data_IF_874680539471
#
_entry.id   IF_874680539471
#
_cell.length_a   1.000
_cell.length_b   1.000
_cell.length_c   1.000
_cell.angle_alpha   90.00
_cell.angle_beta   90.00
_cell.angle_gamma   90.00
#
_symmetry.space_group_name_H-M   'P 1'
#
loop_
_entity.id
_entity.type
_entity.pdbx_description
1 polymer ?
#
# COMPACT_ATOMS: atom_id res chain seq x y z
N UNK A 1 -22.08 -7.96 1.11
CA UNK A 1 -21.67 -6.76 1.92
C UNK A 1 -21.14 -7.70 3.33
N UNK A 2 -21.16 -9.34 3.44
CA UNK A 2 -20.51 -9.95 4.41
C UNK A 2 -19.33 -9.96 4.66
N UNK A 3 -18.13 -10.38 3.88
CA UNK A 3 -17.14 -10.14 3.47
C UNK A 3 -16.02 -9.83 3.15
N UNK A 4 -16.41 -8.36 3.82
CA UNK A 4 -15.02 -7.30 3.51
C UNK A 4 -13.98 -7.68 4.62
N UNK A 5 -12.92 -8.47 3.71
CA UNK A 5 -11.84 -9.28 3.91
C UNK A 5 -10.88 -7.60 4.60
N UNK A 6 -11.00 -7.48 5.93
CA UNK A 6 -9.92 -7.23 6.47
C UNK A 6 -8.64 -6.75 6.20
N UNK A 7 -8.30 -7.45 5.62
CA UNK A 7 -6.77 -7.86 5.13
C UNK A 7 -6.42 -6.07 3.86
N UNK A 8 -7.41 -6.33 3.37
CA UNK A 8 -7.17 -5.42 2.08
C UNK A 8 -7.56 -3.61 2.83
N UNK A 9 -7.79 -3.34 3.84
CA UNK A 9 -8.44 -2.66 4.35
C UNK A 9 -7.03 -1.94 5.33
N UNK A 10 -6.46 -2.93 5.89
CA UNK A 10 -5.09 -2.69 6.17
C UNK A 10 -3.95 -2.20 5.20
N UNK A 11 -4.47 -2.79 4.39
CA UNK A 11 -3.60 -2.49 2.97
C UNK A 11 -3.46 -1.21 2.81
N UNK A 12 -4.97 -0.85 2.46
CA UNK A 12 -4.97 0.65 2.40
C UNK A 12 -5.50 2.32 2.76
N UNK A 13 -4.92 1.29 4.03
CA UNK A 13 -4.64 2.27 5.15
C UNK A 13 -2.92 2.38 5.42
N UNK A 14 -2.23 1.05 4.89
CA UNK A 14 -0.91 1.49 5.16
C UNK A 14 -0.36 2.09 3.74
N UNK A 15 -0.93 2.23 2.84
CA UNK A 15 -0.81 2.78 1.26
C UNK A 15 -1.25 4.46 1.69
N UNK A 16 -2.00 4.72 2.06
CA UNK A 16 -2.35 5.80 3.09
C UNK A 16 -1.92 6.54 3.55
N UNK A 17 -1.00 5.77 4.59
CA UNK A 17 0.02 6.91 5.50
C UNK A 17 1.30 6.50 4.20
N UNK A 18 1.87 5.90 3.74
CA UNK A 18 2.78 6.20 2.58
C UNK A 18 2.86 7.03 1.85
N UNK A 19 1.48 7.28 1.16
CA UNK A 19 0.90 8.55 0.32
C UNK A 19 0.98 9.75 1.14
N UNK A 20 0.81 9.91 2.64
CA UNK A 20 0.67 11.06 3.26
C UNK A 20 2.20 11.51 3.13
N UNK A 21 3.25 10.23 4.03
CA UNK A 21 4.43 10.40 4.37
C UNK A 21 5.63 10.92 2.90
N UNK A 22 4.84 10.63 1.33
CA UNK A 22 5.49 11.50 0.39
C UNK A 22 5.27 12.63 0.34
N UNK A 23 4.40 13.04 0.83
CA UNK A 23 3.53 14.51 1.25
C UNK A 23 4.29 15.33 2.12
N UNK A 24 4.85 14.77 2.89
CA UNK A 24 5.42 15.35 4.03
C UNK A 24 7.12 15.04 3.47
N UNK A 25 7.51 14.57 3.09
CA UNK A 25 9.40 14.08 2.07
C UNK A 25 9.10 15.82 0.88
N UNK A 26 7.84 15.93 0.06
CA UNK A 26 7.76 16.98 -0.51
C UNK A 26 8.00 18.20 -0.25
N UNK A 27 7.25 18.17 0.80
CA UNK A 27 7.47 19.63 2.09
C UNK A 27 8.79 19.62 2.52
N UNK A 28 9.85 19.04 2.78
CA UNK A 28 10.80 18.63 3.03
C UNK A 28 11.89 18.99 2.00
N UNK A 29 11.72 18.91 1.14
CA UNK A 29 11.98 19.66 -0.19
C UNK A 29 13.53 17.86 -0.21
N UNK A 30 12.79 17.10 0.63
CA UNK A 30 14.01 15.91 0.72
C UNK A 30 13.82 14.42 -0.57
N UNK A 31 15.09 14.77 -1.10
CA UNK A 31 15.30 13.73 -2.36
C UNK A 31 15.20 12.53 -1.71
N UNK A 32 15.80 11.78 -0.92
CA UNK A 32 16.01 11.03 -0.41
C UNK A 32 14.81 10.17 0.22
N UNK A 33 13.81 11.20 1.18
CA UNK A 33 12.89 10.92 1.37
C UNK A 33 11.66 10.74 0.54
N UNK A 34 11.85 11.71 -0.24
CA UNK A 34 10.80 10.63 -1.83
C UNK A 34 10.88 9.51 -2.23
N UNK A 35 12.70 9.65 -2.22
CA UNK A 35 12.86 7.93 -3.25
C UNK A 35 12.62 6.95 -2.30
N UNK A 36 12.36 6.79 -1.05
CA UNK A 36 12.45 6.15 0.19
C UNK A 36 10.83 5.97 0.02
N UNK A 37 9.93 6.52 -0.10
CA UNK A 37 8.32 6.64 0.45
C UNK A 37 7.47 5.71 -1.17
N UNK A 38 8.56 6.51 -2.32
CA UNK A 38 8.27 5.62 -3.64
C UNK A 38 8.45 4.15 -3.91
N UNK A 39 9.68 4.00 -2.91
CA UNK A 39 10.22 2.41 -3.17
C UNK A 39 9.15 1.43 -1.91
N UNK A 40 8.56 2.63 -0.76
CA UNK A 40 7.38 1.84 0.10
C UNK A 40 6.57 1.11 -0.11
N UNK A 41 6.04 2.16 -0.92
CA UNK A 41 4.15 2.69 -1.84
C UNK A 41 4.27 1.27 -2.69
N UNK A 42 5.45 1.02 -3.86
CA UNK A 42 5.70 -0.01 -4.96
C UNK A 42 5.53 -1.10 -4.04
N UNK A 43 6.13 -1.26 -2.80
CA UNK A 43 6.03 -2.56 -2.52
C UNK A 43 4.85 -2.69 -1.48
N UNK A 44 4.31 -2.02 -0.75
CA UNK A 44 3.08 -1.98 -0.62
C UNK A 44 1.36 -2.74 -1.42
N UNK A 45 1.54 -1.89 -2.59
CA UNK A 45 0.67 -2.00 -3.26
C UNK A 45 1.02 -3.74 -4.34
N UNK A 46 2.69 -3.68 -4.73
CA UNK A 46 3.20 -5.32 -4.64
C UNK A 46 2.79 -6.67 -4.12
N UNK A 47 2.92 -5.96 -2.45
CA UNK A 47 2.13 -7.13 -2.00
C UNK A 47 0.68 -6.93 -1.96
N UNK A 48 -0.09 -6.11 -2.11
CA UNK A 48 -1.30 -6.04 -1.66
C UNK A 48 -1.99 -6.54 -3.36
N UNK A 49 -1.61 -6.64 -4.34
CA UNK A 49 -1.74 -7.47 -5.91
C UNK A 49 -1.35 -8.57 -5.81
N UNK A 50 -0.60 -8.90 -5.25
CA UNK A 50 -0.28 -10.48 -4.84
C UNK A 50 -0.94 -11.06 -3.69
N UNK A 51 -1.67 -10.66 -2.73
CA UNK A 51 -2.52 -10.91 -1.79
C UNK A 51 -3.85 -10.45 -2.54
N UNK A 52 -4.46 -10.29 -3.49
CA UNK A 52 -5.44 -10.21 -4.19
C UNK A 52 -5.46 -11.69 -5.44
N UNK A 53 -3.95 -12.14 -5.85
CA UNK A 53 -4.27 -12.91 -6.52
C UNK A 53 -4.53 -14.06 -5.96
N UNK A 54 -3.65 -14.66 -4.95
CA UNK A 54 -3.29 -15.69 -4.14
C UNK A 54 -4.76 -16.21 -3.84
N UNK A 55 -5.54 -14.76 -3.21
CA UNK A 55 -6.98 -14.99 -2.82
C UNK A 55 -7.83 -15.12 -3.69
N UNK A 56 -7.30 -14.76 -5.29
CA UNK A 56 -8.74 -15.15 -6.30
C UNK A 56 -8.44 -17.11 -7.01
N UNK A 57 -7.18 -17.06 -6.40
CA UNK A 57 -6.43 -18.82 -6.36
C UNK A 57 -6.96 -19.50 -6.21
N UNK A 58 -7.67 -18.66 -5.07
CA UNK A 58 -8.11 -19.78 -3.44
C UNK A 58 -9.21 -19.57 -3.56
N UNK A 59 -9.94 -19.33 -4.23
CA UNK A 59 -11.57 -18.95 -4.80
C UNK A 59 -12.38 -18.42 -3.37
N UNK A 60 -11.52 -17.80 -2.72
CA UNK A 60 -12.20 -16.70 -1.57
C UNK A 60 -12.58 -15.05 -1.67
N UNK A 61 -12.16 -14.84 -2.79
CA UNK A 61 -12.60 -13.46 -3.81
C UNK A 61 -13.99 -13.34 -4.21
#
# INVERSE_FOLDING_TARGET
MKNVKWIFLIYAIIAAFSMAGIGVAIGEQSILGFLICIVILIFILGIGFKTKKKWREEGKL
#
